data_IF_684521171168
#
_entry.id   IF_684521171168
#
_cell.length_a   1.000
_cell.length_b   1.000
_cell.length_c   1.000
_cell.angle_alpha   90.00
_cell.angle_beta   90.00
_cell.angle_gamma   90.00
#
_symmetry.space_group_name_H-M   'P 1'
#
loop_
_entity.id
_entity.type
_entity.pdbx_description
1 polymer ?
#
# COMPACT_ATOMS: atom_id res chain seq x y z
N UNK A 1 19.69 7.65 13.54
CA UNK A 1 18.71 6.66 14.04
C UNK A 1 18.93 6.57 15.47
N UNK A 2 18.62 7.56 16.46
CA UNK A 2 18.81 6.98 17.38
C UNK A 2 17.23 7.79 17.81
N UNK A 3 15.76 7.11 17.93
CA UNK A 3 14.54 7.50 17.83
C UNK A 3 13.95 6.43 17.09
N UNK A 4 14.23 5.49 16.66
CA UNK A 4 13.77 4.34 15.84
C UNK A 4 12.88 3.45 17.24
N UNK A 5 10.94 3.40 17.29
CA UNK A 5 10.71 2.59 18.15
C UNK A 5 10.63 1.13 17.69
N UNK A 6 11.45 0.25 18.58
CA UNK A 6 11.67 -1.22 18.24
C UNK A 6 10.47 -1.99 18.39
N UNK A 7 9.66 -1.56 19.15
CA UNK A 7 8.30 -2.30 19.13
C UNK A 7 7.04 -1.73 18.42
N UNK A 8 7.04 -0.88 17.67
CA UNK A 8 6.34 -0.47 16.69
C UNK A 8 6.79 -1.26 15.36
N UNK A 9 7.70 -0.64 15.11
CA UNK A 9 8.69 -1.91 13.80
C UNK A 9 8.65 -3.41 14.00
N UNK A 10 8.58 -3.91 15.21
CA UNK A 10 8.41 -5.28 15.01
C UNK A 10 7.00 -5.78 15.32
N UNK A 11 6.00 -4.70 15.33
CA UNK A 11 4.62 -5.01 15.63
C UNK A 11 3.80 -4.78 13.94
N UNK A 12 4.93 -3.94 13.37
CA UNK A 12 4.34 -3.87 11.95
C UNK A 12 5.06 -4.86 11.21
N UNK A 13 6.20 -5.47 11.59
CA UNK A 13 6.45 -6.89 11.33
C UNK A 13 5.62 -7.97 11.14
N UNK A 14 5.30 -8.07 12.54
CA UNK A 14 4.49 -9.21 12.59
C UNK A 14 3.05 -9.43 12.15
N UNK A 15 2.50 -8.36 11.76
CA UNK A 15 1.07 -7.89 11.21
C UNK A 15 1.47 -8.09 9.42
N UNK A 16 2.49 -7.77 8.77
CA UNK A 16 2.76 -8.48 7.50
C UNK A 16 3.09 -9.61 7.58
N UNK A 17 3.26 -10.42 8.18
CA UNK A 17 3.53 -11.45 7.96
C UNK A 17 2.53 -12.51 8.43
N UNK A 18 1.53 -12.18 9.54
CA UNK A 18 0.10 -12.74 9.43
C UNK A 18 -0.60 -12.16 8.31
N UNK A 19 -0.65 -10.78 7.35
CA UNK A 19 -1.59 -10.87 6.47
C UNK A 19 -0.86 -11.49 5.70
N UNK A 20 0.32 -11.93 4.97
CA UNK A 20 0.60 -12.13 4.13
C UNK A 20 -0.08 -13.97 4.35
N UNK A 21 0.23 -14.68 5.10
CA UNK A 21 -0.20 -16.32 5.76
C UNK A 21 -1.93 -15.80 5.29
N UNK A 22 -2.66 -15.01 5.94
CA UNK A 22 -4.23 -14.47 5.50
C UNK A 22 -4.29 -15.00 3.72
N UNK A 23 -3.79 -14.23 3.09
CA UNK A 23 -3.89 -13.88 1.81
C UNK A 23 -3.43 -15.46 1.30
N UNK A 24 -2.27 -15.84 1.62
CA UNK A 24 -2.08 -17.48 1.01
C UNK A 24 -2.94 -18.32 1.29
N UNK A 25 -3.53 -18.62 2.50
CA UNK A 25 -4.54 -19.10 2.91
C UNK A 25 -5.80 -19.10 1.96
N UNK A 26 -6.13 -17.83 2.08
CA UNK A 26 -7.91 -17.31 1.66
C UNK A 26 -7.41 -17.21 -0.20
N UNK A 27 -6.52 -17.24 -1.01
CA UNK A 27 -6.29 -17.36 -2.19
C UNK A 27 -5.82 -18.29 -2.83
N UNK A 28 -5.72 -19.34 -2.10
CA UNK A 28 -5.03 -20.52 -3.03
C UNK A 28 -6.28 -21.91 -3.52
N UNK A 29 -7.31 -21.58 -3.33
CA UNK A 29 -8.42 -22.52 -3.79
C UNK A 29 -9.00 -21.56 -5.18
N UNK A 30 -8.94 -20.57 -4.91
CA UNK A 30 -9.47 -19.43 -6.21
C UNK A 30 -8.16 -18.83 -7.12
N UNK A 31 -6.99 -19.24 -6.64
CA UNK A 31 -6.19 -18.48 -8.10
C UNK A 31 -5.91 -20.03 -8.86
N UNK A 32 -5.87 -21.44 -8.20
CA UNK A 32 -5.73 -22.09 -8.79
C UNK A 32 -6.55 -22.58 -10.11
N UNK A 33 -7.97 -21.92 -9.78
CA UNK A 33 -9.35 -21.95 -10.58
C UNK A 33 -8.97 -20.83 -11.68
N UNK A 34 -8.84 -20.05 -11.40
CA UNK A 34 -8.95 -18.39 -12.25
C UNK A 34 -7.57 -17.88 -12.90
N UNK A 35 -6.79 -18.58 -12.73
CA UNK A 35 -5.39 -17.69 -13.19
C UNK A 35 -4.27 -19.40 -13.17
N UNK A 36 -4.15 -20.60 -12.49
CA UNK A 36 -3.56 -21.56 -12.96
C UNK A 36 -2.29 -21.17 -12.02
N UNK A 37 -2.45 -20.43 -11.19
CA UNK A 37 -1.30 -19.89 -10.43
C UNK A 37 -1.73 -20.06 -9.16
N UNK A 38 -1.28 -20.77 -8.20
CA UNK A 38 -2.07 -20.82 -6.77
C UNK A 38 -1.28 -19.78 -5.93
N UNK A 39 -0.12 -19.23 -6.37
CA UNK A 39 0.74 -18.34 -5.74
C UNK A 39 0.66 -16.78 -6.69
N UNK A 40 -0.42 -16.57 -7.10
CA UNK A 40 -0.96 -15.28 -8.19
C UNK A 40 -1.06 -14.18 -7.29
N UNK A 41 -2.25 -14.26 -6.18
CA UNK A 41 -2.39 -13.57 -5.21
C UNK A 41 -1.16 -12.85 -4.13
N UNK A 42 -0.31 -13.70 -3.82
CA UNK A 42 0.58 -14.32 -3.10
C UNK A 42 1.85 -12.91 -3.23
N UNK A 43 1.94 -13.75 -4.68
CA UNK A 43 2.74 -12.84 -5.15
C UNK A 43 3.10 -11.56 -5.21
N UNK A 44 2.02 -10.99 -6.04
CA UNK A 44 1.49 -9.75 -6.22
C UNK A 44 1.03 -8.98 -4.62
N UNK A 45 0.79 -9.89 -3.57
CA UNK A 45 0.76 -8.89 -2.36
C UNK A 45 2.36 -9.11 -1.53
N UNK A 46 2.82 -9.75 -1.97
CA UNK A 46 4.46 -9.77 -1.70
C UNK A 46 5.46 -8.71 -2.39
N UNK A 47 4.75 -8.38 -3.43
CA UNK A 47 5.87 -7.06 -4.47
C UNK A 47 5.37 -6.04 -3.76
N UNK A 48 4.06 -5.69 -3.47
CA UNK A 48 3.31 -4.66 -2.33
C UNK A 48 3.87 -4.40 -1.06
N UNK A 49 4.52 -5.35 -0.50
CA UNK A 49 5.12 -5.34 0.64
C UNK A 49 6.20 -4.69 0.34
N UNK A 50 7.27 -5.21 -0.99
CA UNK A 50 8.74 -4.92 -0.84
C UNK A 50 8.30 -3.48 -1.45
N UNK A 51 7.84 -3.02 -2.08
CA UNK A 51 7.57 -1.25 -2.57
C UNK A 51 7.15 -0.85 -1.05
N UNK A 52 6.55 -1.41 -0.17
CA UNK A 52 6.01 -0.64 0.81
C UNK A 52 6.98 -0.55 1.86
N UNK A 53 7.90 -1.60 2.05
CA UNK A 53 9.61 -1.25 2.91
C UNK A 53 9.76 -0.56 2.46
N UNK A 54 9.88 -0.83 0.75
CA UNK A 54 11.23 0.90 0.15
C UNK A 54 10.81 1.94 0.48
N UNK A 55 9.55 2.05 0.32
CA UNK A 55 9.01 3.42 0.35
C UNK A 55 8.92 3.69 1.89
N UNK A 56 8.50 3.30 2.90
CA UNK A 56 9.10 3.08 4.80
C UNK A 56 10.49 3.68 4.92
N UNK A 57 11.68 2.51 4.27
CA UNK A 57 12.55 3.05 4.89
C UNK A 57 13.04 4.36 4.18
N UNK A 58 12.91 4.75 2.83
CA UNK A 58 13.35 6.19 1.84
C UNK A 58 12.58 7.15 3.43
N UNK A 59 11.30 7.06 4.00
CA UNK A 59 10.47 7.89 4.17
C UNK A 59 11.07 8.07 5.81
N UNK A 60 11.48 6.94 6.40
CA UNK A 60 12.36 7.28 7.70
C UNK A 60 13.75 7.85 7.46
N UNK A 61 14.23 8.11 6.47
CA UNK A 61 15.74 9.18 6.16
C UNK A 61 15.37 10.37 6.13
N UNK A 62 14.00 11.17 5.45
CA UNK A 62 13.44 12.15 5.37
C UNK A 62 13.22 13.05 6.69
N UNK A 63 13.54 14.03 7.07
CA UNK A 63 13.39 14.42 8.13
C UNK A 63 12.15 15.33 8.32
N UNK A 64 11.23 15.25 9.54
CA UNK A 64 10.17 15.83 10.16
C UNK A 64 9.84 17.36 9.20
N UNK A 65 11.02 18.08 9.79
CA UNK A 65 10.40 19.39 8.94
C UNK A 65 10.88 19.81 7.19
N UNK A 66 10.85 18.25 6.46
CA UNK A 66 10.67 18.38 5.08
C UNK A 66 8.94 18.06 4.95
N UNK A 67 8.87 16.90 5.73
CA UNK A 67 7.39 16.20 5.63
C UNK A 67 6.70 17.58 5.90
N UNK A 68 6.79 18.50 6.84
CA UNK A 68 6.04 19.30 7.16
C UNK A 68 5.79 20.91 6.50
N UNK A 69 7.01 20.59 5.75
CA UNK A 69 7.06 21.92 4.84
C UNK A 69 6.14 21.38 3.47
N UNK A 70 6.78 20.24 3.02
CA UNK A 70 5.83 19.29 2.06
C UNK A 70 3.76 19.05 2.63
N UNK A 71 3.44 19.50 3.51
CA UNK A 71 2.20 18.86 3.88
C UNK A 71 0.89 19.36 3.46
N UNK A 72 1.02 20.68 2.70
CA UNK A 72 0.25 21.96 2.29
C UNK A 72 0.43 21.61 0.44
N UNK A 73 1.45 21.32 0.41
CA UNK A 73 2.09 20.98 -1.77
C UNK A 73 1.11 19.65 -1.59
N UNK A 74 1.50 18.57 -0.94
CA UNK A 74 0.91 17.52 -0.95
C UNK A 74 -0.49 17.08 -0.74
N UNK A 75 -1.22 18.04 -0.14
CA UNK A 75 -2.90 18.65 0.47
C UNK A 75 -3.25 18.58 -1.02
N UNK A 76 -2.74 20.19 -1.53
CA UNK A 76 -3.13 20.50 -2.36
C UNK A 76 -3.50 19.00 -3.94
N UNK A 77 -2.56 18.68 -4.04
CA UNK A 77 -1.91 17.21 -5.10
C UNK A 77 -3.27 16.21 -4.98
N UNK A 78 -3.26 15.99 -3.38
CA UNK A 78 -4.26 15.20 -3.00
C UNK A 78 -5.52 15.24 -3.56
N UNK A 79 -5.76 16.93 -3.11
CA UNK A 79 -7.16 17.44 -3.43
C UNK A 79 -7.50 17.20 -5.27
N UNK A 80 -5.92 17.88 -6.31
CA UNK A 80 -6.61 17.27 -7.75
C UNK A 80 -6.84 16.05 -8.03
N UNK A 81 -5.94 15.23 -7.04
CA UNK A 81 -6.22 13.57 -7.54
C UNK A 81 -7.32 13.20 -7.33
N UNK A 82 -8.34 13.85 -6.54
CA UNK A 82 -9.23 13.71 -6.21
C UNK A 82 -10.49 13.72 -7.07
N UNK A 83 -10.06 15.21 -7.61
CA UNK A 83 -10.95 15.39 -8.73
C UNK A 83 -10.80 14.97 -10.13
N UNK A 84 -10.06 14.70 -10.16
CA UNK A 84 -9.29 13.51 -11.36
C UNK A 84 -10.15 12.58 -11.20
N UNK A 85 -9.91 11.42 -10.47
CA UNK A 85 -11.08 10.52 -10.58
C UNK A 85 -12.31 10.30 -10.63
N UNK A 86 -12.84 11.71 -10.25
CA UNK A 86 -14.86 12.11 -11.27
C UNK A 86 -14.29 12.39 -12.77
N UNK A 87 -13.61 12.21 -13.56
CA UNK A 87 -13.11 12.52 -14.72
C UNK A 87 -13.73 11.57 -15.41
N UNK A 88 -14.55 10.88 -16.56
CA UNK A 88 -14.74 10.49 -17.20
C UNK A 88 -13.55 9.70 -18.24
N UNK A 89 -12.73 8.45 -17.50
CA UNK A 89 -11.76 8.17 -18.46
C UNK A 89 -11.06 8.09 -17.99
N UNK A 90 -10.42 8.44 -16.24
CA UNK A 90 -9.59 8.56 -15.86
C UNK A 90 -9.76 7.86 -14.20
N UNK A 91 -11.11 7.98 -13.64
CA UNK A 91 -11.16 7.38 -12.47
C UNK A 91 -12.37 5.82 -13.04
N UNK A 92 -11.53 5.24 -12.62
CA UNK A 92 -12.32 3.49 -12.83
C UNK A 92 -13.82 3.51 -11.64
N UNK A 93 -14.84 2.96 -12.22
CA UNK A 93 -16.09 2.89 -11.80
C UNK A 93 -16.13 1.43 -11.21
N UNK A 94 -16.37 1.26 -10.28
CA UNK A 94 -16.22 0.00 -9.49
C UNK A 94 -17.07 0.08 -7.78
N UNK A 95 -18.32 -1.44 -8.67
CA UNK A 95 -19.50 -1.11 -7.85
C UNK A 95 -20.10 0.02 -7.68
N UNK A 96 -20.46 0.88 -8.65
CA UNK A 96 -21.25 2.32 -8.55
C UNK A 96 -20.19 3.83 -7.73
N UNK A 97 -19.02 3.72 -7.49
CA UNK A 97 -18.49 4.60 -6.93
C UNK A 97 -17.14 4.77 -7.84
N UNK A 98 -16.46 5.93 -8.21
CA UNK A 98 -15.29 6.03 -8.61
C UNK A 98 -14.13 6.19 -7.62
N UNK A 99 -13.90 5.89 -7.51
CA UNK A 99 -12.55 5.59 -5.89
C UNK A 99 -11.35 4.94 -6.45
N UNK A 100 -10.85 4.94 -7.55
CA UNK A 100 -9.76 4.25 -7.79
C UNK A 100 -9.10 4.31 -9.18
#
# INVERSE_FOLDING_TARGET
MKGVDKVLLISVAILLVVGLGMVYSASGVMALKKHGDTFYFFKKQLLWVVIGLFAMAAAMRIGVPTWNRLALPLLGVTGLLLVAVLIPGVGAEVNGSRRW
#
